data_IF_222841565985
#
_entry.id   IF_222841565985
#
_cell.length_a   1.000
_cell.length_b   1.000
_cell.length_c   1.000
_cell.angle_alpha   90.00
_cell.angle_beta   90.00
_cell.angle_gamma   90.00
#
_symmetry.space_group_name_H-M   'P 1'
#
loop_
_entity.id
_entity.type
_entity.pdbx_description
1 polymer ?
#
# COMPACT_ATOMS: atom_id res chain seq x y z
N UNK A 1 -13.04 -9.13 12.42
CA UNK A 1 -12.65 -9.29 11.19
C UNK A 1 -13.51 -8.47 10.03
N UNK A 2 -14.58 -8.04 10.43
CA UNK A 2 -15.38 -7.10 9.12
C UNK A 2 -14.27 -5.51 9.14
N UNK A 3 -13.32 -4.99 10.30
CA UNK A 3 -12.55 -4.09 10.16
C UNK A 3 -11.22 -3.97 9.26
N UNK A 4 -10.64 -5.44 8.80
CA UNK A 4 -9.30 -5.19 8.49
C UNK A 4 -9.79 -4.70 7.15
N UNK A 5 -8.89 -3.37 6.82
CA UNK A 5 -8.69 -2.90 5.54
C UNK A 5 -7.72 -3.99 4.51
N UNK A 6 -8.40 -3.64 3.30
CA UNK A 6 -7.41 -4.59 2.19
C UNK A 6 -6.76 -3.18 1.31
N UNK A 7 -5.55 -3.37 1.34
CA UNK A 7 -4.92 -2.46 1.21
C UNK A 7 -4.12 -2.75 -0.12
N UNK A 8 -4.21 -2.44 -1.41
CA UNK A 8 -3.56 -2.30 -2.81
C UNK A 8 -2.32 -1.81 -2.84
N UNK A 9 -1.42 -2.62 -3.00
CA UNK A 9 0.24 -2.04 -2.82
C UNK A 9 0.34 -2.00 -4.27
N UNK A 10 0.71 -0.41 -4.41
CA UNK A 10 1.00 0.07 -5.77
C UNK A 10 -0.24 -0.15 -6.80
N UNK A 11 -1.80 0.01 -5.88
CA UNK A 11 -2.44 -0.81 -6.66
C UNK A 11 -2.35 -1.99 -6.68
N UNK A 12 -2.87 -3.22 -7.82
CA UNK A 12 -3.37 -4.54 -8.06
C UNK A 12 -2.26 -5.00 -8.66
N UNK A 13 -1.04 -4.76 -8.29
CA UNK A 13 0.33 -4.81 -8.76
C UNK A 13 0.61 -6.21 -9.35
N UNK A 14 0.27 -7.52 -8.77
CA UNK A 14 -0.06 -8.66 -8.52
C UNK A 14 -1.16 -8.77 -10.43
N UNK A 15 -1.73 -8.12 -10.70
CA UNK A 15 -2.59 -8.05 -12.34
C UNK A 15 -2.54 -6.62 -13.12
N UNK A 16 -1.89 -5.99 -12.59
CA UNK A 16 -1.57 -4.96 -13.64
C UNK A 16 -0.15 -4.04 -13.08
N UNK A 17 0.67 -3.43 -14.14
CA UNK A 17 2.05 -2.85 -13.72
C UNK A 17 2.02 -2.02 -12.75
N UNK A 18 2.70 -2.14 -12.06
CA UNK A 18 2.79 -1.32 -10.25
C UNK A 18 2.73 0.73 -10.80
N UNK A 19 2.39 0.84 -9.92
CA UNK A 19 2.07 2.18 -9.90
C UNK A 19 1.31 3.10 -11.21
N UNK A 20 0.22 2.36 -11.69
CA UNK A 20 0.05 3.24 -13.23
C UNK A 20 -1.41 3.47 -12.87
N UNK A 21 -2.23 4.16 -13.35
CA UNK A 21 -3.65 4.26 -13.51
C UNK A 21 -4.12 2.50 -13.88
N UNK A 22 -3.89 2.20 -15.06
CA UNK A 22 -4.21 0.67 -14.93
C UNK A 22 -4.27 -0.28 -13.82
N UNK A 23 -3.04 -0.50 -12.81
CA UNK A 23 -3.16 -1.15 -11.44
C UNK A 23 -4.47 -0.49 -10.46
N UNK A 24 -4.31 0.85 -10.40
CA UNK A 24 -5.26 1.79 -9.55
C UNK A 24 -6.49 1.16 -10.11
N UNK A 25 -7.02 1.37 -10.92
CA UNK A 25 -8.56 0.93 -11.83
C UNK A 25 -8.73 -0.57 -11.12
N UNK A 26 -7.60 -1.27 -11.53
CA UNK A 26 -8.02 -2.70 -11.01
C UNK A 26 -8.43 -2.83 -9.57
N UNK A 27 -7.31 -2.45 -8.71
CA UNK A 27 -7.64 -2.03 -7.43
C UNK A 27 -8.35 -2.00 -7.11
N UNK A 28 -9.51 -1.21 -7.29
CA UNK A 28 -11.10 -0.10 -7.38
C UNK A 28 -11.83 -1.69 -7.67
N UNK A 29 -11.77 -2.27 -8.57
CA UNK A 29 -12.32 -3.24 -9.33
C UNK A 29 -12.31 -4.56 -8.74
N UNK A 30 -11.10 -4.72 -8.06
CA UNK A 30 -11.17 -5.89 -6.78
C UNK A 30 -11.69 -5.44 -5.23
N UNK A 31 -12.11 -4.01 -5.23
CA UNK A 31 -12.72 -3.91 -3.93
C UNK A 31 -11.93 -3.76 -2.72
N UNK A 32 -10.47 -2.98 -3.50
CA UNK A 32 -9.72 -1.95 -2.37
C UNK A 32 -10.02 -1.25 -1.40
N UNK A 33 -10.29 -1.11 -0.10
CA UNK A 33 -10.71 0.14 0.41
C UNK A 33 -9.73 1.11 0.68
N UNK A 34 -8.47 0.77 0.24
CA UNK A 34 -7.30 1.37 0.07
C UNK A 34 -6.46 1.30 -0.57
N UNK A 35 -5.58 2.23 -1.55
CA UNK A 35 -4.87 2.42 -2.90
C UNK A 35 -3.87 2.79 -2.37
N UNK A 36 -2.67 2.35 -2.23
CA UNK A 36 -1.26 2.69 -1.49
C UNK A 36 -0.74 2.71 -3.55
N UNK A 37 0.29 3.71 -2.74
CA UNK A 37 0.83 4.70 -3.89
C UNK A 37 2.55 4.75 -3.40
N UNK A 38 3.36 4.87 -4.37
CA UNK A 38 4.53 5.55 -4.09
C UNK A 38 4.80 6.56 -5.00
N UNK A 39 5.21 7.92 -4.29
CA UNK A 39 5.32 9.10 -4.59
C UNK A 39 6.88 9.56 -4.61
N UNK A 40 7.46 10.16 -5.94
CA UNK A 40 8.60 11.27 -5.81
C UNK A 40 8.51 12.49 -6.51
N UNK A 41 9.41 13.31 -6.57
CA UNK A 41 9.53 14.57 -6.79
C UNK A 41 10.37 14.43 -8.64
N UNK A 42 9.89 15.17 -9.46
CA UNK A 42 11.12 15.34 -10.68
C UNK A 42 11.68 16.44 -10.70
N UNK A 43 13.27 16.65 -11.46
CA UNK A 43 13.44 17.61 -11.65
C UNK A 43 12.90 19.24 -11.96
N UNK A 44 11.57 18.83 -11.92
CA UNK A 44 10.94 20.39 -12.59
C UNK A 44 9.56 20.01 -11.49
N UNK A 45 9.75 19.44 -10.18
CA UNK A 45 9.27 19.54 -9.32
C UNK A 45 7.03 18.80 -9.43
N UNK A 46 7.02 18.49 -10.29
CA UNK A 46 5.80 16.96 -10.46
C UNK A 46 5.83 16.57 -9.40
N UNK A 47 5.08 15.83 -8.58
CA UNK A 47 4.74 14.36 -7.92
C UNK A 47 4.36 13.86 -8.63
N UNK A 48 5.55 12.64 -9.24
CA UNK A 48 5.15 11.56 -9.73
C UNK A 48 4.64 9.90 -9.24
N UNK A 49 3.87 9.34 -9.75
CA UNK A 49 4.38 7.49 -8.82
C UNK A 49 4.47 6.84 -9.65
N UNK A 50 5.56 6.51 -8.56
CA UNK A 50 6.60 5.53 -9.06
C UNK A 50 7.35 5.04 -7.43
N UNK A 51 8.27 4.30 -7.89
CA UNK A 51 8.43 2.96 -6.58
C UNK A 51 10.33 3.32 -6.86
N UNK A 52 10.84 3.06 -7.86
CA UNK A 52 11.96 3.02 -8.16
C UNK A 52 12.49 4.04 -8.07
N UNK A 53 13.88 4.65 -7.80
CA UNK A 53 14.81 5.71 -7.68
C UNK A 53 14.95 6.22 -9.71
N UNK A 54 14.65 5.15 -10.60
CA UNK A 54 15.10 4.75 -12.30
C UNK A 54 13.75 4.35 -12.68
N UNK A 55 13.46 4.35 -13.81
CA UNK A 55 12.25 3.69 -14.54
C UNK A 55 13.37 2.53 -15.20
N UNK A 56 14.28 1.93 -14.61
CA UNK A 56 14.94 0.27 -15.60
C UNK A 56 14.21 -0.33 -15.62
N UNK A 57 13.70 -0.58 -13.95
CA UNK A 57 12.64 -1.85 -13.79
C UNK A 57 11.32 -1.89 -14.63
N UNK A 58 10.60 -0.99 -14.99
CA UNK A 58 9.22 -0.53 -15.33
C UNK A 58 9.55 -0.02 -16.66
N UNK A 59 10.52 0.33 -17.38
CA UNK A 59 10.89 1.13 -18.63
C UNK A 59 11.19 1.01 -19.47
N UNK A 60 12.72 0.12 -18.96
CA UNK A 60 13.78 -0.72 -19.79
C UNK A 60 14.81 0.71 -19.79
N UNK A 61 14.41 2.36 -18.48
CA UNK A 61 15.33 3.45 -19.25
C UNK A 61 16.09 3.64 -17.84
N UNK A 62 17.61 3.62 -17.92
CA UNK A 62 18.30 4.17 -16.56
C UNK A 62 17.97 5.54 -16.36
N UNK A 63 16.82 6.14 -16.31
CA UNK A 63 16.66 7.80 -16.37
C UNK A 63 16.13 7.99 -15.16
N UNK A 64 16.78 9.08 -14.19
CA UNK A 64 16.56 9.12 -12.75
C UNK A 64 15.27 9.91 -12.73
N UNK A 65 14.51 9.45 -11.65
CA UNK A 65 13.38 10.61 -11.43
C UNK A 65 13.32 12.14 -11.16
N UNK A 66 14.55 12.21 -10.26
CA UNK A 66 14.94 13.83 -9.77
C UNK A 66 15.95 14.46 -10.69
N UNK A 67 16.13 13.46 -11.87
CA UNK A 67 17.27 14.53 -13.05
C UNK A 67 16.38 14.52 -14.14
N UNK A 68 15.20 14.04 -14.08
CA UNK A 68 14.04 13.94 -15.68
C UNK A 68 13.16 15.01 -15.25
N UNK A 69 12.72 15.65 -15.97
CA UNK A 69 11.22 16.85 -16.38
C UNK A 69 10.15 15.69 -16.01
N UNK A 70 9.51 16.11 -15.81
CA UNK A 70 8.02 14.97 -15.89
C UNK A 70 7.78 14.88 -17.45
N UNK A 71 7.87 15.32 -18.44
CA UNK A 71 7.57 15.25 -20.11
C UNK A 71 8.26 14.18 -20.16
N UNK A 72 9.93 14.14 -19.68
CA UNK A 72 10.97 13.40 -20.28
C UNK A 72 10.10 11.81 -19.44
N UNK A 73 9.64 11.48 -18.32
CA UNK A 73 9.52 10.50 -17.61
C UNK A 73 8.16 9.97 -18.25
N UNK A 74 7.23 10.68 -18.30
CA UNK A 74 5.72 10.79 -19.41
C UNK A 74 6.16 10.08 -20.50
N UNK A 75 7.10 10.16 -21.56
CA UNK A 75 7.20 9.64 -22.53
C UNK A 75 7.48 8.34 -22.53
N UNK A 76 8.05 7.69 -21.32
CA UNK A 76 8.33 6.52 -21.12
C UNK A 76 7.35 5.06 -21.04
N UNK A 77 6.89 4.07 -21.73
CA UNK A 77 5.89 3.07 -21.67
C UNK A 77 6.48 2.31 -20.68
N UNK A 78 6.00 2.26 -19.06
CA UNK A 78 5.95 1.35 -18.04
C UNK A 78 5.14 0.55 -17.84
N UNK A 79 4.19 0.20 -19.15
CA UNK A 79 3.24 -0.71 -18.96
C UNK A 79 3.69 -2.12 -20.07
N UNK A 80 4.53 -2.08 -21.23
CA UNK A 80 4.93 -3.43 -22.14
C UNK A 80 5.70 -3.88 -21.08
N UNK A 81 5.85 -3.69 -20.03
CA UNK A 81 7.03 -5.04 -19.16
C UNK A 81 6.31 -6.37 -18.52
N UNK A 82 5.15 -5.82 -18.01
CA UNK A 82 4.24 -6.55 -17.49
C UNK A 82 3.02 -7.86 -18.15
N UNK A 83 2.70 -6.51 -19.60
CA UNK A 83 2.03 -7.61 -20.88
C UNK A 83 1.76 -6.59 -21.81
N UNK A 84 1.55 -7.27 -22.60
CA UNK A 84 1.41 -6.60 -24.26
C UNK A 84 -0.01 -5.90 -24.11
N UNK A 85 -1.20 -5.92 -23.45
CA UNK A 85 -2.08 -5.33 -23.34
C UNK A 85 -2.16 -4.05 -22.56
N UNK A 86 -0.97 -4.12 -21.62
CA UNK A 86 -0.38 -2.81 -20.84
C UNK A 86 0.21 -1.71 -21.77
N UNK A 87 0.79 -2.04 -22.73
CA UNK A 87 1.27 -1.05 -23.89
C UNK A 87 0.68 0.06 -23.98
N UNK A 88 1.44 1.28 -23.56
CA UNK A 88 1.02 2.52 -23.78
C UNK A 88 0.92 3.06 -22.22
N UNK A 89 0.74 2.51 -20.97
CA UNK A 89 0.94 2.85 -19.78
C UNK A 89 2.26 3.86 -19.42
N UNK A 90 1.72 4.93 -18.45
CA UNK A 90 2.71 6.23 -18.33
C UNK A 90 2.70 5.93 -16.94
N UNK A 91 3.64 6.56 -16.44
CA UNK A 91 3.71 7.13 -15.17
C UNK A 91 3.20 8.31 -14.81
N UNK A 92 1.92 8.25 -13.96
CA UNK A 92 1.12 8.90 -13.75
C UNK A 92 1.38 10.33 -12.45
N UNK A 93 0.53 11.17 -12.75
CA UNK A 93 1.07 12.45 -11.44
C UNK A 93 0.19 12.06 -10.28
N UNK A 94 0.27 12.62 -8.86
CA UNK A 94 -0.32 12.37 -7.96
C UNK A 94 -1.63 12.60 -8.03
N UNK A 95 -2.13 13.55 -9.02
CA UNK A 95 -3.22 14.59 -9.24
C UNK A 95 -4.17 13.25 -10.16
N UNK A 96 -3.68 12.64 -10.92
CA UNK A 96 -4.52 11.24 -11.85
C UNK A 96 -4.73 10.45 -10.75
N UNK A 97 -4.39 9.87 -9.76
CA UNK A 97 -4.40 9.00 -9.09
C UNK A 97 -5.65 9.32 -8.58
N UNK A 98 -5.12 10.29 -7.60
CA UNK A 98 -6.27 10.91 -6.39
C UNK A 98 -7.91 11.00 -7.32
N UNK A 99 -7.69 11.55 -8.62
CA UNK A 99 -9.20 11.83 -9.36
C UNK A 99 -9.64 10.36 -9.84
N UNK A 100 -8.95 9.60 -10.13
CA UNK A 100 -9.20 8.11 -10.04
C UNK A 100 -9.79 7.32 -8.96
N UNK A 101 -9.74 7.98 -7.73
CA UNK A 101 -9.87 6.75 -6.73
C UNK A 101 -11.10 7.91 -5.69
N UNK A 102 -11.14 8.86 -6.08
CA UNK A 102 -12.18 9.75 -5.88
C UNK A 102 -13.79 8.95 -5.83
N UNK A 103 -13.92 9.30 -4.39
CA UNK A 103 -15.39 9.04 -3.92
C UNK A 103 -15.34 7.22 -3.35
N UNK A 104 -14.27 6.70 -3.83
CA UNK A 104 -13.87 4.81 -4.21
C UNK A 104 -13.54 4.50 -3.07
N UNK A 105 -11.92 4.93 -2.88
CA UNK A 105 -11.16 4.05 -2.23
C UNK A 105 -10.30 5.49 -1.27
N UNK A 106 -10.29 5.15 0.41
CA UNK A 106 -8.36 6.11 0.30
C UNK A 106 -7.48 6.41 -0.67
N UNK A 107 -6.59 7.24 -0.85
CA UNK A 107 -5.41 6.67 -1.13
C UNK A 107 -4.25 7.30 -0.22
N UNK A 108 -3.01 6.05 0.28
CA UNK A 108 -2.20 5.75 0.87
C UNK A 108 -0.74 6.53 0.06
N UNK A 109 -0.48 7.25 0.75
CA UNK A 109 0.72 8.04 -0.38
C UNK A 109 2.23 7.44 0.43
N UNK A 110 2.98 6.80 -0.13
CA UNK A 110 3.82 6.24 0.41
C UNK A 110 5.23 7.87 0.13
N UNK A 111 5.64 8.43 1.09
CA UNK A 111 7.00 9.10 0.39
C UNK A 111 8.23 8.66 0.24
N UNK A 112 8.95 9.00 -1.11
CA UNK A 112 9.75 8.06 -1.24
C UNK A 112 11.03 9.25 -1.63
N UNK A 113 12.22 8.95 -0.83
CA UNK A 113 13.32 9.67 -0.65
C UNK A 113 14.49 8.99 -1.17
N UNK A 114 15.14 9.69 -2.11
CA UNK A 114 16.65 9.27 -2.30
C UNK A 114 17.79 10.25 -2.30
N UNK A 115 17.32 10.83 -1.24
CA UNK A 115 18.48 12.23 -0.96
C UNK A 115 18.29 13.42 -2.09
N UNK A 116 17.34 13.09 -2.91
CA UNK A 116 17.03 14.78 -3.78
C UNK A 116 15.68 15.37 -3.59
N UNK A 117 15.31 14.37 -2.81
CA UNK A 117 13.89 15.67 -2.40
C UNK A 117 14.26 16.49 -1.73
N UNK A 118 13.40 17.83 -2.69
CA UNK A 118 13.11 19.33 -1.97
C UNK A 118 12.24 19.48 -0.97
N UNK A 119 10.70 19.59 -1.42
CA UNK A 119 9.64 20.03 -0.97
C UNK A 119 8.80 18.68 -1.32
N UNK A 120 8.82 17.70 -1.15
CA UNK A 120 7.82 16.49 -1.49
C UNK A 120 6.62 16.31 -0.53
N UNK A 121 6.76 16.63 0.59
CA UNK A 121 5.38 16.68 1.70
C UNK A 121 4.91 18.00 1.48
N UNK A 122 5.28 19.48 1.04
CA UNK A 122 4.84 20.04 1.22
C UNK A 122 3.75 19.99 -0.67
N UNK A 123 4.50 19.71 -1.38
CA UNK A 123 3.92 19.38 -2.58
C UNK A 123 2.52 18.39 -2.78
N UNK A 124 2.75 16.98 -2.17
CA UNK A 124 1.85 16.56 -2.11
C UNK A 124 0.43 17.15 -0.93
N UNK A 125 0.65 17.56 0.03
CA UNK A 125 0.21 18.15 0.48
C UNK A 125 -1.05 19.50 -0.22
N UNK A 126 -0.03 20.60 -1.24
CA UNK A 126 -1.11 21.32 -2.20
C UNK A 126 -1.63 20.40 -3.38
N UNK A 127 -1.24 19.65 -3.41
CA UNK A 127 -2.23 18.84 -4.53
C UNK A 127 -3.02 18.34 -3.94
N UNK A 128 -3.21 17.79 -2.78
CA UNK A 128 -4.18 17.10 -2.36
C UNK A 128 -5.52 18.33 -1.71
N UNK A 129 -4.86 18.90 -1.38
CA UNK A 129 -5.95 20.52 -1.11
C UNK A 129 -6.27 21.15 -2.17
N UNK A 130 -5.83 21.07 -3.45
CA UNK A 130 -6.02 21.81 -4.81
C UNK A 130 -7.27 20.74 -4.89
N UNK A 131 -7.27 19.57 -5.24
CA UNK A 131 -8.12 18.24 -5.28
C UNK A 131 -9.09 18.27 -4.97
N UNK A 132 -9.24 18.69 -3.35
CA UNK A 132 -10.67 18.29 -2.47
C UNK A 132 -10.82 16.73 -1.71
N UNK A 133 -9.26 16.43 -1.60
CA UNK A 133 -9.36 14.85 -1.73
C UNK A 133 -8.99 14.50 0.03
N UNK A 134 -8.46 16.13 0.82
CA UNK A 134 -8.04 15.90 2.34
C UNK A 134 -8.40 14.60 3.24
N UNK A 135 -9.82 14.30 3.03
CA UNK A 135 -10.58 13.21 3.97
C UNK A 135 -10.48 12.26 3.09
N UNK A 136 -9.68 11.75 2.03
CA UNK A 136 -9.33 10.45 1.52
C UNK A 136 -8.34 9.82 1.03
N UNK A 137 -7.15 10.42 2.07
CA UNK A 137 -5.45 9.98 1.88
C UNK A 137 -5.10 9.88 3.05
N UNK A 138 -4.18 9.23 3.46
CA UNK A 138 -3.43 8.89 4.56
C UNK A 138 -2.04 9.10 3.74
N UNK A 139 -1.09 9.13 4.35
CA UNK A 139 -0.18 9.14 4.03
C UNK A 139 1.07 8.11 4.95
N UNK A 140 2.28 7.99 4.27
CA UNK A 140 3.31 6.61 5.04
C UNK A 140 4.72 7.13 4.94
N UNK A 141 5.84 6.59 5.82
CA UNK A 141 6.87 7.07 4.90
C UNK A 141 7.72 6.13 5.76
N UNK A 142 9.03 5.14 5.35
CA UNK A 142 9.98 5.02 5.75
C UNK A 142 10.87 5.55 6.78
N UNK A 143 10.89 7.01 7.02
CA UNK A 143 11.50 8.01 7.27
C UNK A 143 10.54 8.19 8.68
N UNK A 144 11.18 8.39 9.62
CA UNK A 144 9.98 9.02 10.93
C UNK A 144 10.93 10.72 10.71
N UNK A 145 11.91 11.73 10.23
CA UNK A 145 11.58 12.64 9.98
C UNK A 145 10.71 13.02 9.06
N UNK A 146 10.34 12.66 8.04
CA UNK A 146 9.12 12.87 7.13
C UNK A 146 7.79 12.60 7.41
N UNK A 147 7.41 11.47 8.49
CA UNK A 147 6.30 11.39 9.20
C UNK A 147 6.37 12.36 9.88
N UNK A 148 7.11 12.75 11.09
CA UNK A 148 6.66 14.02 11.92
C UNK A 148 6.28 15.36 11.14
N UNK A 149 7.42 15.48 9.75
CA UNK A 149 6.98 17.01 8.94
C UNK A 149 5.49 16.84 8.24
N UNK A 150 5.23 15.57 7.90
CA UNK A 150 4.03 15.30 7.36
C UNK A 150 2.89 15.57 8.58
N UNK A 151 2.94 15.22 9.33
CA UNK A 151 1.69 16.08 11.07
C UNK A 151 2.09 17.02 10.97
N UNK A 152 3.63 17.76 11.01
CA UNK A 152 3.67 19.12 11.43
C UNK A 152 2.49 20.21 10.27
N UNK A 153 2.21 19.66 8.76
CA UNK A 153 1.73 20.20 7.27
C UNK A 153 0.20 19.69 7.90
N UNK A 154 -0.10 18.73 7.80
CA UNK A 154 -1.29 17.85 7.99
C UNK A 154 -1.53 17.34 8.93
N UNK A 155 -1.66 17.78 10.52
CA UNK A 155 -2.25 16.95 11.47
C UNK A 155 -3.43 16.43 11.81
N UNK A 156 -4.49 16.75 10.77
CA UNK A 156 -5.34 16.08 10.42
C UNK A 156 -5.43 14.82 9.79
N UNK A 157 -3.83 14.07 8.92
CA UNK A 157 -4.20 13.30 8.24
C UNK A 157 -3.40 12.03 9.56
N UNK A 158 -3.96 11.44 8.67
CA UNK A 158 -3.43 9.59 9.82
C UNK A 158 -2.08 9.58 9.18
N UNK A 159 -0.83 9.49 9.29
CA UNK A 159 0.72 9.12 9.03
C UNK A 159 1.10 8.22 9.72
N UNK A 160 1.92 7.37 9.00
CA UNK A 160 2.73 6.23 9.18
C UNK A 160 3.88 5.80 9.17
N UNK A 161 4.09 5.21 10.25
CA UNK A 161 5.55 4.76 9.76
C UNK A 161 6.10 3.14 8.77
N UNK A 162 6.36 3.36 7.98
CA UNK A 162 6.80 2.35 7.29
C UNK A 162 7.92 1.72 7.74
N UNK A 163 8.36 0.12 8.12
CA UNK A 163 9.46 0.06 8.58
C UNK A 163 9.37 -1.29 7.99
N UNK A 164 10.66 -2.30 7.64
CA UNK A 164 11.10 -3.40 7.45
C UNK A 164 11.74 -4.31 8.33
N UNK A 165 12.14 -3.52 9.70
CA UNK A 165 12.88 -3.54 10.76
C UNK A 165 12.51 -3.24 11.84
N UNK A 166 12.99 -4.08 13.38
CA UNK A 166 12.42 -2.89 14.54
C UNK A 166 13.56 -2.40 15.05
N UNK A 167 13.62 -1.06 15.09
CA UNK A 167 15.04 -0.51 15.44
C UNK A 167 14.40 0.14 16.71
N UNK A 168 14.62 0.08 17.88
CA UNK A 168 13.77 0.41 19.36
C UNK A 168 12.51 0.10 19.20
N UNK A 169 11.53 0.77 19.68
CA UNK A 169 10.20 0.26 19.91
C UNK A 169 9.39 1.27 19.41
N UNK A 170 8.77 1.23 18.36
CA UNK A 170 7.73 1.36 17.39
C UNK A 170 6.57 2.16 17.75
N UNK A 171 6.18 1.73 19.12
CA UNK A 171 5.19 2.05 19.38
C UNK A 171 5.29 3.06 20.14
N UNK A 172 6.46 4.03 20.31
CA UNK A 172 6.30 5.24 20.34
C UNK A 172 7.13 6.34 19.74
N UNK A 173 6.87 5.91 18.09
CA UNK A 173 6.74 7.21 16.89
C UNK A 173 5.73 8.11 16.89
N UNK A 174 6.00 9.02 16.75
CA UNK A 174 4.77 10.05 16.39
C UNK A 174 3.84 9.58 14.99
N UNK A 175 3.71 8.65 14.95
CA UNK A 175 2.63 7.88 13.06
C UNK A 175 1.47 7.64 14.20
N UNK A 176 0.22 7.62 13.73
CA UNK A 176 -0.99 7.21 13.45
C UNK A 176 -1.09 5.51 13.64
N UNK A 177 -0.23 5.28 12.34
CA UNK A 177 -0.39 3.90 12.62
C UNK A 177 0.84 3.62 11.70
N UNK A 178 0.98 1.96 11.95
CA UNK A 178 1.94 1.29 12.02
C UNK A 178 2.24 0.41 10.59
N UNK A 179 2.91 0.77 9.41
CA UNK A 179 3.29 -0.56 8.30
C UNK A 179 4.38 -0.86 8.78
N UNK A 180 4.09 -2.54 8.95
CA UNK A 180 5.17 -3.57 8.90
C UNK A 180 5.59 -4.08 7.84
N UNK A 181 6.73 -5.12 8.12
CA UNK A 181 6.78 -6.28 7.38
C UNK A 181 6.45 -7.69 8.00
N UNK A 182 5.41 -8.48 7.60
CA UNK A 182 4.79 -9.82 8.01
C UNK A 182 5.59 -9.93 9.12
N UNK A 183 6.89 -10.57 8.86
CA UNK A 183 8.20 -11.15 10.39
C UNK A 183 7.55 -10.66 11.75
N UNK A 184 7.26 -9.07 11.72
CA UNK A 184 7.14 -8.48 12.79
C UNK A 184 6.12 -8.66 13.27
N UNK A 185 4.53 -8.62 12.90
CA UNK A 185 3.86 -8.58 13.22
C UNK A 185 3.30 -9.58 13.71
N UNK A 186 3.60 -10.01 15.09
CA UNK A 186 3.18 -10.95 16.07
C UNK A 186 2.05 -10.46 16.75
N UNK A 187 1.52 -11.17 17.48
CA UNK A 187 -0.08 -11.18 18.39
C UNK A 187 0.69 -9.54 19.97
N UNK A 188 1.62 -9.82 20.38
CA UNK A 188 2.39 -9.15 21.03
C UNK A 188 3.04 -7.78 20.58
N UNK A 189 3.14 -7.59 19.46
CA UNK A 189 3.44 -6.43 18.73
C UNK A 189 2.19 -5.56 18.46
N UNK A 190 1.28 -6.27 18.05
CA UNK A 190 -0.18 -5.61 17.64
C UNK A 190 -0.80 -5.21 18.86
N UNK A 191 -0.87 -6.36 19.70
CA UNK A 191 -1.57 -5.34 21.18
C UNK A 191 -0.72 -4.37 21.62
N UNK A 192 0.66 -4.49 21.96
CA UNK A 192 1.22 -2.81 22.36
C UNK A 192 0.88 -2.15 21.47
N UNK A 193 1.14 -1.96 19.74
CA UNK A 193 1.20 -0.94 19.22
C UNK A 193 -0.62 -0.57 19.36
N UNK A 194 -1.97 -1.21 19.70
CA UNK A 194 -3.13 -1.06 19.64
C UNK A 194 -3.46 -0.24 21.27
N UNK A 195 -2.72 -0.51 22.41
CA UNK A 195 -2.12 0.12 23.89
C UNK A 195 -1.84 1.05 23.76
N UNK A 196 -0.84 1.93 21.87
CA UNK A 196 0.10 2.83 22.19
C UNK A 196 -1.46 3.51 20.81
N UNK A 197 -2.15 3.28 20.74
CA UNK A 197 -2.94 4.08 19.72
C UNK A 197 -2.92 3.98 18.71
N UNK A 198 -1.95 3.25 17.99
CA UNK A 198 -2.12 2.84 16.73
C UNK A 198 -2.29 1.97 16.13
N UNK A 199 -2.72 2.01 14.71
CA UNK A 199 -2.86 0.83 13.82
C UNK A 199 -2.19 0.12 13.76
N UNK A 200 -1.98 -1.22 13.05
CA UNK A 200 -1.01 -2.00 12.17
C UNK A 200 -1.71 -2.40 10.80
N UNK A 201 -0.66 -2.12 10.03
CA UNK A 201 -1.01 -2.47 8.29
C UNK A 201 0.67 -3.55 8.25
N UNK A 202 0.13 -4.80 7.77
CA UNK A 202 1.32 -5.85 7.29
C UNK A 202 1.48 -5.75 6.15
N UNK A 203 2.83 -6.10 5.45
CA UNK A 203 2.98 -5.79 4.15
C UNK A 203 4.27 -6.87 3.70
N UNK A 204 4.81 -7.24 2.63
CA UNK A 204 3.63 -7.70 1.45
C UNK A 204 3.29 -8.47 1.75
N UNK A 205 1.79 -9.47 1.68
CA UNK A 205 0.63 -10.29 1.87
C UNK A 205 0.21 -10.90 0.74
N UNK A 206 0.92 -11.54 0.02
CA UNK A 206 -0.14 -12.14 -1.41
C UNK A 206 -0.02 -13.23 -1.52
N UNK A 207 -0.28 -14.27 -0.07
CA UNK A 207 -0.71 -15.58 -0.09
C UNK A 207 -2.01 -15.60 0.80
N UNK A 208 -2.92 -16.57 0.75
CA UNK A 208 -4.58 -17.00 1.60
C UNK A 208 -3.75 -16.89 3.20
N UNK A 209 -2.85 -18.05 3.07
CA UNK A 209 -2.52 -18.62 4.70
C UNK A 209 -2.02 -17.42 5.25
N UNK A 210 -1.09 -16.39 5.30
CA UNK A 210 -0.03 -15.44 5.60
C UNK A 210 -1.78 -14.17 5.71
N UNK A 211 -2.33 -13.72 4.92
CA UNK A 211 -3.84 -12.81 4.67
C UNK A 211 -4.72 -13.63 6.26
N UNK A 212 -4.63 -14.61 5.94
CA UNK A 212 -5.81 -15.52 7.03
C UNK A 212 -5.09 -15.36 8.31
N UNK A 213 -3.67 -15.73 8.63
CA UNK A 213 -3.15 -15.72 9.72
C UNK A 213 -2.83 -14.35 10.42
N UNK A 214 -2.46 -13.35 9.50
CA UNK A 214 -2.21 -11.67 10.06
C UNK A 214 -3.99 -11.27 10.66
N UNK A 215 -4.92 -11.14 10.06
CA UNK A 215 -6.45 -11.15 9.88
C UNK A 215 -7.00 -11.88 11.39
N UNK A 216 -5.87 -13.06 11.76
CA UNK A 216 -6.08 -13.82 13.00
C UNK A 216 -5.45 -13.40 14.44
N UNK A 217 -4.48 -12.39 13.86
CA UNK A 217 -3.43 -12.01 14.46
C UNK A 217 -4.01 -10.41 15.18
N UNK A 218 -4.87 -9.70 14.46
CA UNK A 218 -6.18 -8.52 14.91
C UNK A 218 -5.32 -7.35 14.01
N UNK A 219 -4.46 -7.41 13.05
CA UNK A 219 -4.13 -6.73 12.24
C UNK A 219 -5.33 -5.62 11.79
N UNK A 220 -4.73 -4.31 11.28
CA UNK A 220 -5.79 -3.38 11.12
C UNK A 220 -6.04 -2.96 9.79
N UNK A 221 -5.15 -3.83 8.86
CA UNK A 221 -5.03 -3.66 7.40
C UNK A 221 -3.96 -4.49 6.99
N UNK A 222 -4.22 -5.03 5.53
CA UNK A 222 -3.37 -5.64 5.17
C UNK A 222 -3.24 -5.47 3.80
N UNK A 223 -1.72 -4.79 3.16
CA UNK A 223 -1.21 -4.77 1.89
C UNK A 223 -0.56 -5.68 1.11
N UNK A 224 -1.55 -5.84 0.33
CA UNK A 224 -1.06 -6.77 -0.80
C UNK A 224 -0.99 -6.68 -2.56
N UNK A 225 -0.52 -6.98 -3.11
CA UNK A 225 -0.58 -6.95 -4.66
C UNK A 225 -1.87 -7.36 -5.35
N UNK A 226 -2.51 -8.88 -4.63
CA UNK A 226 -3.86 -9.23 -5.02
C UNK A 226 -5.14 -8.88 -3.63
N UNK A 227 -5.47 -7.56 -4.42
CA UNK A 227 -6.81 -7.24 -3.62
C UNK A 227 -7.96 -8.28 -3.56
N UNK A 228 -8.21 -8.81 -4.71
CA UNK A 228 -9.11 -9.32 -4.83
C UNK A 228 -9.25 -10.92 -3.84
N UNK A 229 -8.11 -11.32 -3.55
CA UNK A 229 -7.57 -12.65 -2.94
C UNK A 229 -7.89 -12.03 -1.42
N UNK A 230 -7.42 -11.17 -1.39
CA UNK A 230 -7.70 -10.43 0.43
C UNK A 230 -9.02 -10.04 0.70
N UNK A 231 -9.89 -9.64 0.08
CA UNK A 231 -11.24 -9.97 -0.23
C UNK A 231 -12.20 -10.76 -0.04
N UNK A 232 -11.76 -12.34 -0.81
CA UNK A 232 -11.64 -13.21 -1.00
C UNK A 232 -11.57 -13.70 0.27
N UNK A 233 -10.59 -13.83 1.37
CA UNK A 233 -10.37 -14.20 2.49
C UNK A 233 -11.22 -13.68 3.25
N UNK A 234 -11.32 -12.09 3.37
CA UNK A 234 -12.36 -11.89 4.84
C UNK A 234 -13.68 -12.55 3.94
N UNK A 235 -14.36 -12.27 3.25
CA UNK A 235 -15.61 -13.31 2.96
C UNK A 235 -15.54 -14.34 3.48
N UNK A 236 -14.78 -15.23 3.37
CA UNK A 236 -14.89 -16.56 3.42
C UNK A 236 -14.71 -16.79 5.23
N UNK A 237 -13.74 -15.83 5.87
CA UNK A 237 -13.78 -16.01 7.15
C UNK A 237 -15.10 -15.19 7.93
N UNK A 238 -15.75 -14.26 7.10
CA UNK A 238 -17.17 -13.87 7.63
C UNK A 238 -17.60 -14.90 8.12
N UNK A 239 -17.93 -15.38 7.14
CA UNK A 239 -18.85 -16.74 6.82
C UNK A 239 -18.57 -17.91 7.92
N UNK A 240 -17.42 -17.96 8.80
CA UNK A 240 -16.96 -18.73 9.46
C UNK A 240 -17.97 -18.81 10.94
N UNK A 241 -18.45 -19.52 11.51
CA UNK A 241 -18.68 -19.88 12.57
C UNK A 241 -17.52 -19.30 13.63
N UNK A 242 -17.97 -18.77 15.18
CA UNK A 242 -16.94 -18.25 16.08
C UNK A 242 -16.27 -19.28 16.78
N UNK A 243 -16.59 -20.93 16.59
CA UNK A 243 -16.07 -21.93 17.14
C UNK A 243 -14.79 -22.47 15.47
N UNK A 244 -15.21 -22.31 14.51
CA UNK A 244 -14.33 -22.02 13.35
C UNK A 244 -13.19 -21.27 13.01
N UNK A 245 -13.35 -20.07 13.32
CA UNK A 245 -12.43 -18.91 14.03
C UNK A 245 -11.62 -18.91 14.66
N UNK A 246 -11.78 -19.48 15.90
CA UNK A 246 -11.37 -20.07 17.07
C UNK A 246 -10.05 -21.26 16.68
N UNK A 247 -10.84 -22.27 15.98
CA UNK A 247 -9.80 -23.56 15.90
C UNK A 247 -9.10 -22.73 14.30
N UNK A 248 -8.81 -22.07 13.39
CA UNK A 248 -8.54 -21.75 12.76
C UNK A 248 -6.95 -20.91 13.22
N UNK A 249 -7.21 -19.97 13.92
CA UNK A 249 -6.48 -19.45 15.03
C UNK A 249 -5.67 -20.12 16.24
N UNK A 250 -6.49 -20.93 16.85
CA UNK A 250 -5.49 -22.43 17.49
C UNK A 250 -4.63 -22.64 16.79
N UNK A 251 -5.14 -23.68 15.50
CA UNK A 251 -3.95 -24.30 14.78
C UNK A 251 -2.60 -23.42 14.19
N UNK A 252 -3.05 -21.88 13.66
CA UNK A 252 -1.73 -21.39 13.38
C UNK A 252 -0.94 -21.27 14.92
N UNK A 253 -1.40 -21.26 16.32
CA UNK A 253 -0.94 -21.20 16.90
C UNK A 253 0.18 -22.74 17.18
N UNK A 254 -0.25 -23.55 17.23
CA UNK A 254 0.41 -25.60 17.47
C UNK A 254 1.03 -24.96 16.12
N UNK A 255 1.07 -24.33 15.05
CA UNK A 255 1.75 -25.11 14.19
C UNK A 255 1.07 -25.63 13.09
N UNK A 256 0.03 -26.12 13.05
CA UNK A 256 -0.90 -26.88 12.26
C UNK A 256 -1.06 -25.65 10.79
N UNK A 257 -0.73 -25.82 9.79
CA UNK A 257 -0.94 -25.16 8.93
C UNK A 257 -2.25 -25.85 8.08
N UNK A 258 -3.36 -25.19 7.73
CA UNK A 258 -4.49 -26.02 6.70
C UNK A 258 -3.39 -26.09 5.63
N UNK A 259 -4.08 -27.08 4.88
CA UNK A 259 -3.35 -27.74 3.37
C UNK A 259 -4.27 -26.55 2.84
N UNK A 260 -3.63 -25.96 2.02
CA UNK A 260 -4.15 -25.14 1.02
C UNK A 260 -4.81 -26.20 -0.06
N UNK A 261 -5.69 -25.67 -0.29
CA UNK A 261 -6.95 -26.26 -1.20
C UNK A 261 -6.07 -26.43 -2.63
N UNK A 262 -6.37 -27.53 -3.16
CA UNK A 262 -5.48 -27.79 -4.53
C UNK A 262 -5.80 -26.56 -5.44
N UNK A 263 -5.33 -26.00 -6.39
CA UNK A 263 -4.71 -24.74 -6.94
C UNK A 263 -5.78 -24.92 -8.18
N UNK A 264 -6.97 -25.76 -8.34
CA UNK A 264 -8.01 -26.16 -9.07
C UNK A 264 -9.38 -25.12 -9.10
N UNK A 265 -9.38 -24.08 -8.83
CA UNK A 265 -10.11 -22.99 -9.54
C UNK A 265 -10.20 -21.97 -10.23
N UNK A 266 -9.63 -22.41 -11.69
CA UNK A 266 -10.30 -21.72 -12.54
C UNK A 266 -11.07 -20.82 -12.62
N UNK A 267 -10.86 -19.82 -12.06
CA UNK A 267 -11.76 -18.23 -12.49
C UNK A 267 -11.80 -18.15 -13.66
N UNK A 268 -12.20 -18.67 -14.83
CA UNK A 268 -12.32 -18.59 -15.80
C UNK A 268 -14.37 -18.39 -15.77
N UNK A 269 -14.65 -17.23 -16.47
CA UNK A 269 -16.35 -16.15 -16.07
C UNK A 269 -16.45 -14.95 -16.44
#
# INVERSE_FOLDING_TARGET
>A
DDDVLVIAHRGAAGGAPENTLASVALALEHGADVVEIDVQETADGEVVVIHDSDLMKVGGNPMRVWEATFDEIRAVDVGSWFGPEFTGQRVPTLEEVLETCRGKAVVDIELKYYGHDEMLEQRVSDIVERTGMGDQVIAMSLKGDAVVKMKGIRPEWDVGLLTAKAVGDLTTAEADFLAVHVGMANSAFIHRAHEAGKDVYVWTVNDRLNMSRMMSRGVDGVITDHPSLARLVLEERAEMSPVERLLVTAAFWIGLEPKEPPADLDLEG
#
